data_IF_839934614666
#
_entry.id   IF_839934614666
#
_cell.length_a   1.000
_cell.length_b   1.000
_cell.length_c   1.000
_cell.angle_alpha   90.00
_cell.angle_beta   90.00
_cell.angle_gamma   90.00
#
_symmetry.space_group_name_H-M   'P 1'
#
loop_
_entity.id
_entity.type
_entity.pdbx_description
1 polymer ?
#
# COMPACT_ATOMS: atom_id res chain seq x y z
N UNK A 1 41.54 4.06 8.45
CA UNK A 1 41.12 4.68 7.22
C UNK A 1 40.44 6.11 7.03
N UNK A 2 42.01 6.88 6.49
CA UNK A 2 41.59 8.23 6.53
C UNK A 2 40.85 9.04 5.28
N UNK A 3 39.82 9.49 5.49
CA UNK A 3 38.63 9.67 4.30
C UNK A 3 39.10 10.94 4.11
N UNK A 4 39.53 11.79 3.07
CA UNK A 4 40.16 12.76 2.83
C UNK A 4 38.91 13.71 2.92
N UNK A 5 38.56 15.13 3.50
CA UNK A 5 37.38 15.84 3.70
C UNK A 5 37.51 16.54 2.50
N UNK A 6 38.50 16.78 1.77
CA UNK A 6 38.56 17.60 0.66
C UNK A 6 37.66 16.62 -0.62
N UNK A 7 37.98 15.64 -0.54
CA UNK A 7 36.92 14.52 -1.82
C UNK A 7 35.48 14.33 -1.32
N UNK A 8 35.21 14.30 0.15
CA UNK A 8 33.99 14.00 0.61
C UNK A 8 33.12 15.43 -0.33
N UNK A 9 33.84 16.74 0.59
CA UNK A 9 33.43 18.12 -0.15
C UNK A 9 33.03 17.93 -1.27
N UNK A 10 33.66 17.61 -2.27
CA UNK A 10 33.83 17.94 -4.07
C UNK A 10 32.28 17.01 -4.40
N UNK A 11 32.61 15.47 -3.91
CA UNK A 11 31.58 14.74 -3.88
C UNK A 11 29.58 15.38 -3.75
N UNK A 12 29.62 16.19 -2.28
CA UNK A 12 28.51 16.61 -2.07
C UNK A 12 28.58 17.92 -3.02
N UNK A 13 29.40 18.42 -3.40
CA UNK A 13 28.78 19.94 -4.44
C UNK A 13 28.66 19.11 -5.70
N UNK A 14 28.69 18.11 -6.07
CA UNK A 14 28.63 17.34 -7.85
C UNK A 14 27.30 17.62 -7.42
N UNK A 15 25.79 17.04 -6.54
CA UNK A 15 25.05 16.42 -6.51
C UNK A 15 23.89 17.74 -6.54
N UNK A 16 24.21 18.90 -5.92
CA UNK A 16 24.03 19.99 -5.75
C UNK A 16 23.30 20.62 -7.23
N UNK A 17 24.24 20.40 -8.21
CA UNK A 17 24.34 21.20 -9.91
C UNK A 17 24.07 20.67 -10.97
N UNK A 18 23.84 18.85 -10.99
CA UNK A 18 23.21 18.30 -11.99
C UNK A 18 22.16 18.15 -12.12
N UNK A 19 21.26 19.57 -12.39
CA UNK A 19 19.45 19.46 -12.49
C UNK A 19 19.68 19.39 -14.38
N UNK A 20 20.20 17.96 -14.92
CA UNK A 20 19.77 17.94 -16.60
C UNK A 20 18.27 17.76 -16.62
N UNK A 21 17.88 19.11 -17.05
CA UNK A 21 16.64 19.11 -18.16
C UNK A 21 16.53 18.45 -19.49
N UNK A 22 16.39 17.59 -19.76
CA UNK A 22 15.96 17.11 -20.99
C UNK A 22 15.20 18.69 -22.22
N UNK A 23 15.70 18.55 -23.60
CA UNK A 23 15.43 19.67 -24.43
C UNK A 23 14.03 19.17 -24.54
N UNK A 24 13.32 20.09 -24.14
CA UNK A 24 12.16 20.68 -25.15
C UNK A 24 12.20 20.29 -26.39
N UNK A 25 10.91 18.96 -26.47
CA UNK A 25 11.38 18.68 -27.96
C UNK A 25 10.16 19.60 -28.61
N UNK A 26 10.14 20.08 -29.91
CA UNK A 26 9.20 21.24 -30.49
C UNK A 26 8.03 20.26 -30.72
N UNK A 27 6.59 20.81 -29.89
CA UNK A 27 5.74 20.80 -30.33
C UNK A 27 5.14 20.42 -31.73
N UNK A 28 4.71 19.27 -31.72
CA UNK A 28 3.70 19.15 -33.45
C UNK A 28 2.60 19.91 -33.74
N UNK A 29 2.04 20.33 -34.25
CA UNK A 29 0.58 21.13 -34.19
C UNK A 29 -0.50 19.85 -34.00
N UNK A 30 -1.32 20.68 -33.19
CA UNK A 30 -2.55 20.20 -32.76
C UNK A 30 -3.44 19.95 -33.62
N UNK A 31 -3.82 18.64 -34.09
CA UNK A 31 -4.40 18.20 -34.82
C UNK A 31 -5.96 18.02 -34.05
N UNK A 32 -6.73 19.00 -33.86
CA UNK A 32 -8.00 19.18 -32.94
C UNK A 32 -8.84 18.13 -34.29
N UNK A 33 -8.77 16.76 -34.08
CA UNK A 33 -9.56 15.81 -34.33
C UNK A 33 -10.85 15.58 -33.38
N UNK A 34 -12.50 15.94 -33.48
CA UNK A 34 -13.37 15.74 -32.72
C UNK A 34 -13.72 14.34 -32.39
N UNK A 35 -12.98 13.93 -31.70
CA UNK A 35 -13.66 12.92 -31.07
C UNK A 35 -14.88 12.64 -30.41
N UNK A 36 -15.72 12.15 -31.19
CA UNK A 36 -17.55 11.95 -31.10
C UNK A 36 -17.30 10.85 -30.12
N UNK A 37 -17.43 11.19 -28.75
CA UNK A 37 -17.49 9.96 -27.39
C UNK A 37 -18.70 9.82 -28.00
N UNK A 38 -18.71 8.34 -28.97
CA UNK A 38 -20.28 7.44 -28.91
C UNK A 38 -20.63 6.71 -27.22
N UNK A 39 -21.30 7.18 -26.50
CA UNK A 39 -21.64 6.40 -25.03
C UNK A 39 -21.94 4.90 -25.75
N UNK A 40 -21.11 3.90 -24.99
CA UNK A 40 -21.42 2.24 -25.18
C UNK A 40 -22.77 2.46 -24.58
N UNK A 41 -24.10 1.83 -25.71
CA UNK A 41 -25.07 1.18 -25.16
C UNK A 41 -25.11 -0.03 -24.10
N UNK A 42 -24.97 0.01 -23.08
CA UNK A 42 -25.04 -1.32 -22.39
C UNK A 42 -26.46 -2.02 -22.08
N UNK A 43 -26.18 -2.63 -23.36
CA UNK A 43 -27.54 -3.66 -23.32
C UNK A 43 -27.86 -4.49 -22.16
N UNK A 44 -28.67 -4.19 -21.21
CA UNK A 44 -29.38 -4.59 -19.88
C UNK A 44 -29.79 -6.08 -20.44
N UNK A 45 -29.25 -6.95 -20.46
CA UNK A 45 -30.03 -8.07 -20.74
C UNK A 45 -31.36 -8.42 -19.34
N UNK A 46 -32.24 -9.04 -19.65
CA UNK A 46 -33.02 -9.23 -18.42
C UNK A 46 -32.96 -10.28 -18.03
N UNK A 47 -32.99 -9.97 -16.52
CA UNK A 47 -32.65 -10.86 -15.42
C UNK A 47 -33.15 -12.37 -15.33
N UNK A 48 -32.56 -13.06 -16.03
CA UNK A 48 -33.51 -14.72 -15.67
C UNK A 48 -33.52 -14.79 -14.15
N UNK A 49 -34.48 -14.87 -13.73
CA UNK A 49 -34.96 -15.24 -11.92
C UNK A 49 -34.98 -16.67 -12.11
N UNK A 50 -33.73 -17.57 -11.68
CA UNK A 50 -33.60 -18.32 -11.29
C UNK A 50 -33.76 -18.70 -10.09
N UNK A 51 -34.83 -19.30 -9.75
CA UNK A 51 -35.33 -19.88 -8.15
C UNK A 51 -34.01 -20.59 -7.25
N UNK A 52 -33.30 -19.78 -6.49
CA UNK A 52 -32.66 -20.55 -5.82
C UNK A 52 -33.00 -21.59 -4.63
N UNK A 53 -32.15 -22.79 -4.82
CA UNK A 53 -32.97 -23.67 -3.96
C UNK A 53 -32.83 -23.53 -2.64
N UNK A 54 -33.84 -23.88 -1.99
CA UNK A 54 -34.10 -23.00 -0.55
C UNK A 54 -33.04 -23.91 0.53
N UNK A 55 -32.01 -23.77 0.75
CA UNK A 55 -30.62 -24.40 1.43
C UNK A 55 -30.90 -23.89 2.68
N UNK A 56 -31.51 -24.75 3.63
CA UNK A 56 -31.24 -25.30 5.10
C UNK A 56 -30.63 -23.92 5.96
N UNK A 57 -30.93 -23.32 7.14
CA UNK A 57 -29.86 -22.44 7.53
C UNK A 57 -29.08 -24.10 8.24
N UNK A 58 -28.09 -23.82 7.99
CA UNK A 58 -26.54 -24.51 8.70
C UNK A 58 -26.83 -23.72 9.86
N UNK A 59 -27.00 -24.05 10.87
CA UNK A 59 -26.61 -23.51 12.69
C UNK A 59 -24.68 -23.24 12.39
N UNK A 60 -24.62 -22.25 12.99
CA UNK A 60 -23.53 -21.69 12.60
C UNK A 60 -22.75 -22.43 14.32
N UNK A 61 -21.91 -23.68 14.00
CA UNK A 61 -21.00 -23.97 14.40
C UNK A 61 -20.27 -23.04 15.06
N UNK A 62 -20.45 -22.94 16.60
CA UNK A 62 -19.76 -22.00 17.33
C UNK A 62 -18.30 -22.72 18.03
N UNK A 63 -17.40 -22.86 16.75
CA UNK A 63 -15.96 -22.96 17.19
C UNK A 63 -15.66 -20.91 18.02
N UNK A 64 -15.96 -21.30 19.56
CA UNK A 64 -15.46 -20.00 20.18
C UNK A 64 -14.06 -21.00 20.51
N UNK A 65 -13.03 -20.54 19.72
CA UNK A 65 -12.28 -20.28 20.43
C UNK A 65 -11.56 -19.14 21.03
N UNK A 66 -10.46 -18.83 21.83
CA UNK A 66 -9.78 -18.22 22.32
C UNK A 66 -9.48 -16.99 21.27
N UNK A 67 -10.02 -15.34 21.67
CA UNK A 67 -9.53 -14.56 19.81
C UNK A 67 -8.20 -14.28 19.94
N UNK A 68 -7.19 -15.11 21.20
CA UNK A 68 -5.95 -14.29 20.96
C UNK A 68 -5.27 -16.03 20.18
N UNK A 69 -6.14 -16.95 19.82
CA UNK A 69 -5.19 -18.05 19.19
C UNK A 69 -5.67 -18.12 17.59
N UNK A 70 -6.36 -16.90 17.41
CA UNK A 70 -7.12 -16.62 15.79
C UNK A 70 -5.73 -15.74 15.09
N UNK A 71 -5.73 -14.56 16.19
CA UNK A 71 -4.84 -13.65 15.28
C UNK A 71 -3.34 -14.70 15.29
N UNK A 72 -2.39 -15.28 16.27
CA UNK A 72 -1.78 -15.41 15.91
C UNK A 72 -1.12 -17.08 14.56
N UNK A 73 -2.61 -17.73 14.69
CA UNK A 73 -2.62 -18.44 13.91
C UNK A 73 -2.59 -17.93 11.82
N UNK A 74 -3.19 -16.51 12.10
CA UNK A 74 -3.49 -15.69 10.91
C UNK A 74 -1.94 -15.40 10.67
N UNK A 75 -1.31 -14.94 11.80
CA UNK A 75 0.15 -14.42 11.49
C UNK A 75 1.04 -15.54 10.98
N UNK A 76 1.00 -16.29 11.99
CA UNK A 76 1.73 -18.01 11.36
C UNK A 76 1.63 -18.15 9.64
N UNK A 77 -0.13 -17.87 9.23
CA UNK A 77 0.23 -18.48 7.88
C UNK A 77 0.23 -17.40 6.93
N UNK A 78 0.06 -16.09 7.42
CA UNK A 78 0.55 -15.01 6.12
C UNK A 78 2.23 -14.57 6.39
N UNK A 79 2.83 -15.43 7.35
CA UNK A 79 4.59 -15.36 7.35
C UNK A 79 5.04 -16.43 6.54
N UNK A 80 4.42 -17.74 6.26
CA UNK A 80 3.91 -18.78 5.33
C UNK A 80 3.95 -18.69 4.17
N UNK A 81 3.14 -17.62 4.18
CA UNK A 81 2.44 -17.15 2.47
C UNK A 81 3.89 -16.07 2.05
N UNK A 82 4.12 -15.25 2.71
CA UNK A 82 5.50 -14.72 2.79
C UNK A 82 6.74 -15.12 2.56
N UNK A 83 6.84 -16.17 3.17
CA UNK A 83 8.22 -17.07 2.53
C UNK A 83 7.86 -17.90 1.59
N UNK A 84 7.12 -18.22 0.49
CA UNK A 84 6.57 -18.75 -0.47
C UNK A 84 6.80 -17.51 -1.64
N UNK A 85 6.84 -16.34 -1.38
CA UNK A 85 7.56 -15.05 -2.24
C UNK A 85 8.67 -15.81 -3.09
N UNK A 86 8.61 -15.56 -4.35
CA UNK A 86 10.07 -15.68 -5.72
C UNK A 86 10.43 -14.78 -6.14
N UNK A 87 11.95 -14.95 -6.19
CA UNK A 87 12.19 -13.39 -6.81
C UNK A 87 12.06 -13.44 -8.50
N UNK A 88 11.65 -12.95 -9.17
CA UNK A 88 11.84 -13.71 -10.95
C UNK A 88 13.36 -14.09 -11.10
N UNK A 89 13.14 -15.37 -12.14
CA UNK A 89 14.34 -15.57 -12.68
C UNK A 89 15.36 -14.40 -13.50
N UNK A 90 16.78 -14.52 -12.68
CA UNK A 90 17.33 -13.24 -13.70
C UNK A 90 18.27 -13.09 -12.13
N UNK A 91 19.68 -12.16 -12.87
CA UNK A 91 20.86 -11.41 -11.62
C UNK A 91 20.16 -10.25 -11.31
N UNK A 92 18.81 -9.45 -10.95
CA UNK A 92 18.57 -8.39 -10.72
C UNK A 92 17.39 -8.09 -9.53
N UNK A 93 17.11 -8.14 -8.67
CA UNK A 93 15.94 -7.68 -7.74
C UNK A 93 16.84 -7.57 -6.31
N UNK A 94 17.34 -6.75 -6.23
CA UNK A 94 18.09 -6.59 -4.80
C UNK A 94 17.11 -6.05 -3.95
N UNK A 95 15.82 -5.25 -3.93
CA UNK A 95 14.54 -5.26 -3.43
C UNK A 95 14.01 -6.40 -2.97
N UNK A 96 14.08 -7.48 -3.57
CA UNK A 96 13.21 -8.81 -2.73
C UNK A 96 13.29 -8.83 -1.47
N UNK A 97 14.39 -9.22 -0.88
CA UNK A 97 14.97 -9.17 0.71
C UNK A 97 13.82 -8.11 1.37
N UNK A 98 13.74 -7.00 0.99
CA UNK A 98 12.99 -5.85 1.51
C UNK A 98 11.39 -6.28 1.34
N UNK A 99 11.19 -6.73 0.32
CA UNK A 99 9.58 -6.75 0.14
C UNK A 99 9.59 -7.44 0.90
N UNK A 100 10.39 -9.12 1.48
CA UNK A 100 10.15 -10.16 1.78
C UNK A 100 9.83 -9.96 3.45
N UNK A 101 10.80 -9.31 4.04
CA UNK A 101 10.56 -8.49 5.20
C UNK A 101 9.37 -7.45 5.74
N UNK A 102 9.16 -6.55 4.70
CA UNK A 102 7.94 -5.94 4.74
C UNK A 102 6.40 -6.57 4.52
N UNK A 103 6.49 -8.11 3.58
CA UNK A 103 5.79 -8.34 3.94
C UNK A 103 5.17 -9.28 5.37
N UNK A 104 6.22 -9.49 6.08
CA UNK A 104 5.64 -9.86 7.38
C UNK A 104 5.48 -9.08 8.33
N UNK A 105 5.90 -7.40 7.97
CA UNK A 105 5.05 -7.02 8.86
C UNK A 105 3.45 -6.93 8.91
N UNK A 106 3.10 -7.40 7.92
CA UNK A 106 1.12 -7.28 7.54
C UNK A 106 0.25 -7.98 8.46
N UNK A 107 1.31 -9.37 8.59
CA UNK A 107 0.70 -10.30 9.53
C UNK A 107 0.65 -9.67 10.98
N UNK A 108 1.64 -8.95 11.56
CA UNK A 108 1.82 -8.46 12.73
C UNK A 108 1.31 -7.37 13.11
N UNK A 109 1.46 -5.91 11.78
CA UNK A 109 0.50 -4.83 12.47
C UNK A 109 -0.82 -4.56 11.48
N UNK A 110 -1.32 -5.21 10.50
CA UNK A 110 -2.71 -5.24 10.07
C UNK A 110 -3.53 -5.67 10.67
N UNK A 111 -5.22 -5.55 10.08
CA UNK A 111 -6.05 -6.28 10.51
C UNK A 111 -6.25 -7.24 9.83
N UNK A 112 -6.86 -8.69 9.89
CA UNK A 112 -6.74 -9.91 9.28
C UNK A 112 -6.93 -9.15 7.58
N UNK A 113 -8.11 -9.11 7.56
CA UNK A 113 -8.66 -8.77 6.30
C UNK A 113 -7.74 -7.75 4.94
N UNK A 114 -6.97 -7.16 5.90
CA UNK A 114 -5.94 -6.06 5.29
C UNK A 114 -4.85 -6.76 4.61
N UNK A 115 -4.74 -7.69 5.77
CA UNK A 115 -2.95 -8.32 5.67
C UNK A 115 -3.40 -9.83 4.61
N UNK A 116 -4.38 -10.12 4.57
CA UNK A 116 -4.71 -11.16 3.59
C UNK A 116 -4.56 -10.83 2.31
N UNK A 117 -5.24 -9.31 2.07
CA UNK A 117 -5.17 -8.52 1.05
C UNK A 117 -4.12 -8.06 0.32
N UNK A 118 -3.59 -7.77 1.12
CA UNK A 118 -2.02 -7.39 0.69
C UNK A 118 -0.81 -8.39 0.62
N UNK A 119 -1.15 -9.44 1.51
CA UNK A 119 -0.70 -10.39 0.81
C UNK A 119 -0.52 -11.13 -0.52
N UNK A 120 -2.16 -10.98 -0.46
CA UNK A 120 -2.75 -11.98 -2.57
C UNK A 120 -1.63 -11.43 -3.11
N UNK A 121 -2.24 -9.91 -2.65
CA UNK A 121 -1.26 -8.71 -3.83
C UNK A 121 0.46 -9.40 -4.22
N UNK A 122 0.95 -9.34 -3.29
CA UNK A 122 2.28 -9.47 -3.44
C UNK A 122 2.43 -10.92 -4.02
N UNK A 123 1.75 -12.15 -3.63
CA UNK A 123 1.64 -13.28 -4.18
C UNK A 123 1.12 -13.24 -5.78
N UNK A 124 0.64 -12.12 -6.27
CA UNK A 124 0.08 -12.13 -7.58
C UNK A 124 1.48 -11.57 -8.24
N UNK A 125 2.52 -11.02 -7.52
CA UNK A 125 3.68 -10.61 -8.39
C UNK A 125 4.85 -11.27 -7.91
N UNK A 126 4.59 -12.42 -7.78
CA UNK A 126 5.66 -13.47 -6.97
C UNK A 126 6.11 -14.03 -8.70
N UNK A 127 7.83 -14.29 -8.66
CA UNK A 127 8.33 -14.58 -9.75
C UNK A 127 8.24 -13.24 -10.99
N UNK A 128 7.81 -12.45 -10.93
CA UNK A 128 7.56 -11.65 -11.81
C UNK A 128 8.91 -10.48 -11.55
N UNK A 129 9.17 -9.71 -12.52
CA UNK A 129 10.00 -8.19 -12.01
C UNK A 129 9.31 -6.97 -11.25
N UNK A 130 7.73 -7.09 -11.27
CA UNK A 130 7.10 -6.16 -10.83
C UNK A 130 7.44 -6.33 -9.09
N UNK A 131 7.63 -7.52 -8.66
CA UNK A 131 8.08 -7.38 -6.95
C UNK A 131 9.64 -6.85 -6.83
N UNK A 132 10.30 -6.80 -7.98
CA UNK A 132 11.63 -5.99 -7.60
C UNK A 132 11.21 -4.60 -7.46
N UNK A 133 10.10 -3.48 -7.41
CA UNK A 133 10.28 -2.58 -7.11
C UNK A 133 10.61 -2.33 -6.01
N UNK A 134 10.82 -1.37 -5.77
CA UNK A 134 11.63 -0.82 -3.80
C UNK A 134 10.19 -0.46 -3.24
N UNK A 135 8.52 -0.10 -4.17
CA UNK A 135 7.25 0.14 -3.99
C UNK A 135 6.77 -0.76 -3.90
N UNK A 136 6.77 -2.26 -3.85
CA UNK A 136 5.56 -3.22 -4.42
C UNK A 136 5.10 -3.75 -3.03
N UNK A 137 5.77 -3.43 -1.97
CA UNK A 137 4.90 -3.31 -0.46
C UNK A 137 4.24 -2.72 -0.29
N UNK A 138 4.96 -1.53 -0.58
CA UNK A 138 3.71 0.11 -0.29
C UNK A 138 2.81 -0.15 -0.92
N UNK A 139 3.33 -0.50 -2.46
CA UNK A 139 1.61 -1.03 -3.28
C UNK A 139 0.89 -1.97 -3.03
N UNK A 140 0.90 -2.94 -2.22
CA UNK A 140 0.39 -3.92 -1.90
C UNK A 140 -0.50 -3.58 -0.41
N UNK A 141 0.51 -3.24 -0.08
CA UNK A 141 -0.45 -2.45 1.90
C UNK A 141 -1.07 -1.54 1.04
N UNK A 142 -1.33 -0.54 0.32
CA UNK A 142 -2.77 0.45 -0.12
C UNK A 142 -3.70 -0.75 -0.74
N UNK A 143 -3.37 -1.59 -1.38
CA UNK A 143 -4.26 -2.63 -1.72
C UNK A 143 -5.18 -3.36 -0.57
N UNK A 144 -4.44 -3.56 0.43
CA UNK A 144 -4.64 -4.14 1.64
C UNK A 144 -5.88 -3.08 2.26
N UNK A 145 -5.48 -2.19 2.09
CA UNK A 145 -6.12 -0.92 3.17
C UNK A 145 -7.45 -1.14 2.28
N UNK A 146 -7.66 -0.74 1.36
CA UNK A 146 -8.83 -0.46 0.53
C UNK A 146 -9.96 -1.70 0.82
N UNK A 147 -9.28 -2.86 1.21
CA UNK A 147 -10.22 -3.71 1.71
C UNK A 147 -10.72 -3.11 3.21
N UNK A 148 -10.14 -2.77 3.92
CA UNK A 148 -11.50 -2.02 5.09
C UNK A 148 -12.11 -1.03 5.11
N UNK A 149 -13.51 -1.16 5.47
CA UNK A 149 -14.26 -0.01 5.72
C UNK A 149 -13.37 1.43 6.65
N UNK A 150 -13.40 1.86 5.92
CA UNK A 150 -13.03 3.34 7.19
C UNK A 150 -13.83 3.49 8.03
N UNK A 151 -13.45 3.03 9.58
CA UNK A 151 -14.16 3.31 10.78
C UNK A 151 -14.45 4.74 10.96
N UNK A 152 -15.47 4.96 11.89
CA UNK A 152 -15.47 6.61 12.28
C UNK A 152 -14.79 7.12 13.09
N UNK A 153 -14.29 6.44 14.33
CA UNK A 153 -13.30 6.74 14.82
C UNK A 153 -12.12 7.45 14.43
N UNK A 154 -11.67 6.96 13.59
CA UNK A 154 -10.60 7.60 12.68
C UNK A 154 -10.93 8.96 12.19
N UNK A 155 -11.79 9.33 11.99
CA UNK A 155 -11.76 10.58 11.21
C UNK A 155 -10.91 11.81 12.10
N UNK A 156 -11.58 11.74 13.40
CA UNK A 156 -10.51 12.81 14.33
C UNK A 156 -9.26 12.90 14.19
N UNK A 157 -8.48 11.98 14.46
CA UNK A 157 -6.89 11.35 14.32
C UNK A 157 -6.25 12.23 13.08
N UNK A 158 -7.05 11.74 11.88
CA UNK A 158 -7.05 11.93 10.32
C UNK A 158 -7.18 13.40 10.79
N UNK A 159 -8.29 14.10 10.89
CA UNK A 159 -8.32 15.76 10.73
C UNK A 159 -7.37 16.12 10.95
N UNK A 160 -6.51 15.78 12.36
CA UNK A 160 -5.50 16.60 13.18
C UNK A 160 -4.34 16.21 12.40
N UNK A 161 -3.73 14.78 11.51
CA UNK A 161 -2.61 14.45 10.76
C UNK A 161 -2.97 15.64 9.18
N UNK A 162 -4.07 15.86 8.98
CA UNK A 162 -4.02 16.42 7.41
C UNK A 162 -4.00 18.40 7.56
N UNK A 163 -4.18 18.75 8.76
CA UNK A 163 -4.01 19.63 9.39
C UNK A 163 -3.32 20.10 9.54
N UNK A 164 -1.84 19.09 10.04
CA UNK A 164 -0.69 19.02 10.23
C UNK A 164 -0.01 19.14 8.89
N UNK A 165 -0.39 18.42 8.24
CA UNK A 165 0.18 18.05 6.95
C UNK A 165 -0.49 19.31 5.56
N UNK A 166 -0.95 20.66 5.87
CA UNK A 166 -2.02 21.40 5.05
C UNK A 166 -1.25 22.33 4.53
N UNK A 167 -1.55 22.43 3.26
CA UNK A 167 -1.29 23.20 2.30
C UNK A 167 0.04 23.71 1.80
N UNK A 168 1.16 23.26 2.25
CA UNK A 168 2.67 23.60 2.45
C UNK A 168 3.56 22.65 1.61
N UNK A 169 3.36 22.40 0.54
CA UNK A 169 4.01 22.46 -0.75
C UNK A 169 3.67 21.18 -1.95
N UNK A 170 4.10 21.52 -2.96
CA UNK A 170 2.73 21.03 -3.77
C UNK A 170 3.38 19.70 -5.05
N UNK A 171 4.22 19.11 -4.46
CA UNK A 171 4.79 17.87 -4.12
C UNK A 171 4.67 16.77 -3.17
N UNK A 172 4.32 16.84 -2.10
CA UNK A 172 4.43 15.83 -1.17
C UNK A 172 2.85 15.31 -0.86
N UNK A 173 1.90 16.68 -0.62
CA UNK A 173 0.98 16.24 -0.14
C UNK A 173 -0.38 15.46 -1.47
N UNK A 174 0.16 14.89 -2.55
CA UNK A 174 -1.04 14.33 -3.10
C UNK A 174 -1.47 13.00 -3.10
N UNK A 175 -0.82 11.99 -1.78
CA UNK A 175 -1.53 10.72 -1.68
C UNK A 175 -2.12 10.61 -0.23
N UNK A 176 -1.98 11.78 0.53
CA UNK A 176 -2.86 11.51 1.70
C UNK A 176 -3.86 13.01 2.12
N UNK A 177 -5.14 12.03 1.52
CA UNK A 177 -6.47 12.94 1.87
C UNK A 177 -7.23 12.03 3.65
N UNK A 178 -8.46 12.47 3.18
CA UNK A 178 -8.90 12.09 4.49
C UNK A 178 -9.88 10.41 4.22
N UNK A 179 -9.74 10.12 3.19
CA UNK A 179 -10.38 8.97 2.53
C UNK A 179 -8.84 7.67 2.88
N UNK A 180 -7.94 8.47 2.45
CA UNK A 180 -6.47 7.53 2.57
C UNK A 180 -6.16 7.53 4.10
N UNK A 181 -6.18 8.71 4.58
CA UNK A 181 -5.79 8.04 5.77
C UNK A 181 -6.38 7.41 6.91
N UNK A 182 -8.15 7.55 6.48
CA UNK A 182 -8.60 7.24 7.33
C UNK A 182 -8.88 5.56 7.43
N UNK A 183 -8.65 5.11 5.86
CA UNK A 183 -8.32 3.62 5.48
C UNK A 183 -7.64 2.91 5.83
N UNK A 184 -6.57 3.91 5.56
CA UNK A 184 -5.09 3.24 6.55
C UNK A 184 -4.89 2.99 8.13
N UNK A 185 -5.97 3.76 8.84
CA UNK A 185 -5.96 3.70 10.45
C UNK A 185 -6.68 2.21 10.55
N UNK A 186 -7.62 2.18 9.68
CA UNK A 186 -9.32 1.40 10.12
C UNK A 186 -7.94 0.10 9.62
N UNK A 187 -7.29 -0.03 8.69
CA UNK A 187 -6.91 -1.04 8.11
C UNK A 187 -5.90 -1.78 8.91
N UNK A 188 -4.76 -0.96 10.44
CA UNK A 188 -4.32 -1.47 11.40
C UNK A 188 -4.42 -1.50 12.27
N UNK A 189 -3.91 -2.98 13.21
CA UNK A 189 -4.26 -3.02 14.32
C UNK A 189 -4.58 -1.85 15.25
N UNK A 190 -5.31 -1.69 16.37
CA UNK A 190 -5.24 -0.82 16.97
C UNK A 190 -4.21 -0.08 17.95
N UNK A 191 -3.73 -1.13 18.59
CA UNK A 191 -2.16 -0.88 19.15
C UNK A 191 -0.96 -0.36 18.20
N UNK A 192 -1.11 -0.16 17.41
CA UNK A 192 -0.45 0.20 16.04
C UNK A 192 -0.89 1.90 15.67
N UNK A 193 -2.38 1.92 15.50
CA UNK A 193 -2.66 3.20 15.25
C UNK A 193 -1.95 4.80 15.35
N UNK A 194 -1.18 4.69 16.27
CA UNK A 194 -0.38 5.92 17.13
C UNK A 194 0.38 5.88 16.50
N UNK A 195 1.78 4.56 16.44
CA UNK A 195 2.57 4.70 15.60
C UNK A 195 2.68 4.83 14.01
N UNK A 196 1.35 4.66 13.29
CA UNK A 196 0.97 5.10 11.83
C UNK A 196 0.52 6.71 11.79
N UNK A 197 -0.19 6.99 13.42
CA UNK A 197 -0.64 8.61 13.24
C UNK A 197 0.85 9.43 13.16
N UNK A 198 1.57 8.85 14.48
CA UNK A 198 3.52 9.70 14.06
C UNK A 198 4.17 10.00 13.23
N UNK A 199 4.22 8.48 12.12
CA UNK A 199 4.85 8.90 10.73
C UNK A 199 4.12 9.56 10.03
N UNK A 200 2.71 9.50 9.83
CA UNK A 200 1.96 10.15 8.99
C UNK A 200 1.94 11.80 9.34
N UNK A 201 1.92 12.19 10.82
CA UNK A 201 2.21 14.06 11.34
C UNK A 201 3.80 14.10 10.58
N UNK A 202 4.84 12.81 10.30
CA UNK A 202 6.09 13.08 9.85
C UNK A 202 5.99 13.27 8.37
N UNK A 203 5.78 12.54 7.77
CA UNK A 203 6.13 12.38 6.52
C UNK A 203 5.14 12.38 5.26
N UNK A 204 3.81 12.61 6.24
CA UNK A 204 2.52 13.22 5.34
C UNK A 204 2.36 12.24 3.82
N UNK A 205 2.68 11.03 4.42
CA UNK A 205 2.47 9.84 3.59
C UNK A 205 2.25 8.85 4.16
N UNK A 206 1.12 8.05 3.74
CA UNK A 206 0.92 6.43 3.83
C UNK A 206 1.54 5.21 3.47
N UNK A 207 2.10 5.33 2.50
CA UNK A 207 3.15 4.31 1.88
C UNK A 207 4.27 3.77 2.76
N UNK A 208 5.10 4.85 3.01
CA UNK A 208 6.36 5.12 3.73
C UNK A 208 6.20 4.83 5.14
N UNK A 209 4.55 4.79 5.93
CA UNK A 209 4.73 4.89 7.50
C UNK A 209 4.56 3.13 7.46
N UNK A 210 4.54 2.49 6.33
CA UNK A 210 4.55 1.02 6.95
C UNK A 210 5.59 0.49 7.44
N UNK A 211 6.72 0.60 7.41
CA UNK A 211 8.07 0.11 8.02
C UNK A 211 8.18 0.84 9.22
N UNK A 212 7.47 1.61 9.91
CA UNK A 212 7.46 2.29 11.26
C UNK A 212 6.91 1.37 12.22
N UNK A 213 5.71 0.54 12.06
CA UNK A 213 4.95 -0.25 12.03
C UNK A 213 5.30 -1.59 13.15
N UNK A 214 6.81 -1.67 12.90
CA UNK A 214 7.38 -2.79 12.98
C UNK A 214 8.41 -2.52 14.71
N UNK A 215 8.61 -1.53 14.67
CA UNK A 215 9.49 -0.87 15.51
C UNK A 215 9.20 -1.16 16.95
N UNK A 216 8.14 -1.74 17.16
CA UNK A 216 8.16 -2.05 18.43
C UNK A 216 7.62 -3.17 18.84
#
# INVERSE_FOLDING_TARGET
MHVDRARFLLLTASIATGSCSPPTSPRAPEDNGDIKVVPPSIAIDPATDEPLPNRAPSEPATEQGDPIDHDARLAARLAEACQRLKPPPGPHCESFHSTMEECEIYGRALQPAAAERAVDCLAAKSGRQDICTYDAAGQCFVVGTLAIPPEPDATAPCQTVLNHCGGGSMHSAQDLNAMTCRTALSAVKTDRRDVLISCMNESCTVGGCLFDLDAR
#
